data_IF_169650792336
#
_entry.id   IF_169650792336
#
_cell.length_a   1.000
_cell.length_b   1.000
_cell.length_c   1.000
_cell.angle_alpha   90.00
_cell.angle_beta   90.00
_cell.angle_gamma   90.00
#
_symmetry.space_group_name_H-M   'P 1'
#
loop_
_entity.id
_entity.type
_entity.pdbx_description
1 polymer ?
#
# COMPACT_ATOMS: atom_id res chain seq x y z
N UNK A 1 27.47 -6.24 35.36
CA UNK A 1 28.23 -5.27 34.10
C UNK A 1 28.25 -5.93 32.94
N UNK A 2 28.94 -7.31 32.64
CA UNK A 2 28.67 -7.79 31.73
C UNK A 2 27.09 -8.92 31.05
N UNK A 3 26.52 -8.81 31.83
CA UNK A 3 25.44 -9.68 31.59
C UNK A 3 24.06 -8.56 31.87
N UNK A 4 24.24 -7.92 31.75
CA UNK A 4 23.24 -6.50 31.92
C UNK A 4 23.67 -5.89 30.54
N UNK A 5 25.09 -5.53 29.90
CA UNK A 5 25.38 -5.09 28.23
C UNK A 5 24.48 -6.64 27.37
N UNK A 6 24.74 -7.48 27.70
CA UNK A 6 24.56 -8.78 27.20
C UNK A 6 22.70 -8.37 26.85
N UNK A 7 22.11 -8.44 27.79
CA UNK A 7 20.72 -8.55 28.06
C UNK A 7 20.09 -6.75 27.31
N UNK A 8 20.83 -5.94 27.32
CA UNK A 8 20.48 -4.95 26.01
C UNK A 8 20.75 -4.53 25.23
N UNK A 9 21.67 -5.61 24.91
CA UNK A 9 22.17 -6.13 23.58
C UNK A 9 20.90 -6.69 22.90
N UNK A 10 20.50 -7.43 23.57
CA UNK A 10 19.47 -8.67 23.47
C UNK A 10 18.30 -8.22 23.22
N UNK A 11 17.63 -7.21 23.73
CA UNK A 11 16.56 -6.61 24.44
C UNK A 11 16.73 -5.95 22.42
N UNK A 12 17.54 -4.72 22.41
CA UNK A 12 17.27 -4.09 21.64
C UNK A 12 17.32 -5.04 19.81
N UNK A 13 18.52 -6.03 19.86
CA UNK A 13 18.14 -6.66 19.10
C UNK A 13 16.22 -7.42 18.02
N UNK A 14 16.42 -7.75 19.20
CA UNK A 14 14.58 -8.23 19.15
C UNK A 14 13.46 -7.25 18.80
N UNK A 15 13.67 -6.03 19.50
CA UNK A 15 13.14 -4.84 19.01
C UNK A 15 13.24 -4.53 17.60
N UNK A 16 14.67 -4.33 17.25
CA UNK A 16 14.75 -4.14 16.00
C UNK A 16 14.52 -4.99 14.59
N UNK A 17 14.38 -6.51 15.33
CA UNK A 17 13.78 -7.78 14.41
C UNK A 17 12.28 -7.57 14.53
N UNK A 18 11.80 -7.04 15.52
CA UNK A 18 10.21 -6.78 15.70
C UNK A 18 9.58 -5.62 14.69
N UNK A 19 10.77 -4.64 14.75
CA UNK A 19 10.26 -3.37 14.24
C UNK A 19 10.68 -3.71 12.20
N UNK A 20 11.35 -4.36 12.15
CA UNK A 20 11.73 -4.43 10.61
C UNK A 20 10.74 -5.58 9.97
N UNK A 21 10.72 -6.59 10.86
CA UNK A 21 9.49 -7.62 10.58
C UNK A 21 8.16 -6.64 10.50
N UNK A 22 7.92 -5.90 10.82
CA UNK A 22 6.20 -4.86 10.81
C UNK A 22 6.44 -3.95 9.74
N UNK A 23 7.78 -3.52 9.80
CA UNK A 23 7.87 -2.65 8.47
C UNK A 23 7.95 -3.65 6.85
N UNK A 24 8.68 -4.96 6.83
CA UNK A 24 8.42 -5.96 6.36
C UNK A 24 7.03 -6.21 5.46
N UNK A 25 5.91 -5.94 6.54
CA UNK A 25 4.91 -7.06 6.96
C UNK A 25 4.06 -5.56 5.85
N UNK A 26 4.06 -4.80 6.14
CA UNK A 26 3.32 -3.39 5.99
C UNK A 26 3.86 -2.93 4.34
N UNK A 27 4.93 -2.93 3.80
CA UNK A 27 5.24 -3.22 2.62
C UNK A 27 5.19 -4.21 1.65
N UNK A 28 4.66 -5.38 2.23
CA UNK A 28 3.99 -6.53 1.84
C UNK A 28 2.64 -6.77 1.34
N UNK A 29 1.66 -5.93 2.58
CA UNK A 29 0.66 -5.90 2.63
C UNK A 29 0.23 -4.60 1.48
N UNK A 30 1.38 -3.81 1.26
CA UNK A 30 0.73 -2.53 0.36
C UNK A 30 1.04 -3.35 -0.84
N UNK A 31 2.19 -4.03 -1.48
CA UNK A 31 2.24 -4.39 -2.25
C UNK A 31 0.76 -5.85 -2.91
N UNK A 32 0.55 -5.92 -2.41
CA UNK A 32 -0.56 -6.72 -2.31
C UNK A 32 -1.56 -6.00 -2.83
N UNK A 33 -1.95 -5.17 -2.01
CA UNK A 33 -2.96 -4.06 -2.29
C UNK A 33 -3.19 -3.41 -3.56
N UNK A 34 -1.93 -3.38 -3.75
CA UNK A 34 -1.48 -2.49 -5.41
C UNK A 34 -1.78 -3.33 -6.19
N UNK A 35 -1.59 -4.62 -6.19
CA UNK A 35 -1.82 -5.63 -6.82
C UNK A 35 -3.07 -5.93 -7.57
N UNK A 36 -3.74 -6.17 -6.31
CA UNK A 36 -5.30 -6.20 -6.03
C UNK A 36 -5.96 -5.00 -7.52
N UNK A 37 -5.51 -3.92 -7.09
CA UNK A 37 -6.02 -3.00 -7.32
C UNK A 37 -5.98 -2.65 -8.94
N UNK A 38 -4.50 -3.38 -9.90
CA UNK A 38 -4.18 -3.57 -10.82
C UNK A 38 -5.13 -4.61 -11.25
N UNK A 39 -5.51 -6.10 -10.71
CA UNK A 39 -6.31 -6.76 -10.91
C UNK A 39 -7.60 -6.43 -11.55
N UNK A 40 -8.45 -5.77 -10.33
CA UNK A 40 -9.64 -5.50 -10.15
C UNK A 40 -9.64 -4.27 -11.61
N UNK A 41 -8.89 -3.87 -12.12
CA UNK A 41 -9.19 -2.40 -13.26
C UNK A 41 -8.58 -3.70 -13.96
N UNK A 42 -7.81 -4.59 -14.37
CA UNK A 42 -7.95 -5.38 -15.97
C UNK A 42 -9.18 -5.98 -16.11
N UNK A 43 -9.54 -6.89 -14.69
CA UNK A 43 -10.72 -7.46 -14.79
C UNK A 43 -11.84 -6.52 -15.04
N UNK A 44 -12.57 -5.37 -14.69
CA UNK A 44 -13.16 -4.56 -14.89
C UNK A 44 -13.14 -3.87 -16.55
N UNK A 45 -11.99 -3.57 -17.08
CA UNK A 45 -11.62 -3.32 -18.78
C UNK A 45 -11.98 -4.04 -19.38
N UNK A 46 -11.34 -5.73 -19.03
CA UNK A 46 -11.67 -6.78 -20.14
C UNK A 46 -13.23 -7.32 -19.96
N UNK A 47 -14.00 -7.16 -18.61
CA UNK A 47 -15.26 -7.39 -18.99
C UNK A 47 -16.00 -5.86 -19.57
N UNK A 48 -16.02 -5.05 -19.68
CA UNK A 48 -16.62 -3.80 -20.38
C UNK A 48 -15.96 -4.01 -21.78
N UNK A 49 -15.06 -4.33 -22.11
CA UNK A 49 -14.32 -4.80 -23.84
C UNK A 49 -14.85 -5.75 -24.02
N UNK A 50 -15.42 -6.82 -22.98
CA UNK A 50 -16.27 -8.27 -23.74
C UNK A 50 -17.26 -7.71 -24.45
N UNK A 51 -18.14 -7.38 -23.42
CA UNK A 51 -19.68 -6.93 -23.20
C UNK A 51 -19.60 -5.92 -24.87
N UNK A 52 -18.63 -5.01 -24.53
CA UNK A 52 -18.95 -4.09 -25.71
C UNK A 52 -18.83 -5.25 -27.52
N UNK A 53 -17.44 -5.47 -27.49
CA UNK A 53 -17.30 -6.37 -28.56
C UNK A 53 -18.68 -7.52 -28.89
N UNK A 54 -19.39 -8.18 -27.71
CA UNK A 54 -20.22 -8.91 -28.03
C UNK A 54 -21.47 -8.49 -28.30
N UNK A 55 -21.93 -7.38 -28.39
CA UNK A 55 -22.94 -6.09 -28.62
C UNK A 55 -22.53 -6.31 -30.23
N UNK A 56 -20.82 -5.60 -30.67
CA UNK A 56 -20.48 -5.38 -31.52
C UNK A 56 -20.65 -6.42 -33.15
N UNK A 57 -20.68 -7.87 -31.80
CA UNK A 57 -20.92 -9.02 -33.11
C UNK A 57 -22.15 -9.55 -33.54
N UNK A 58 -23.07 -8.79 -32.69
CA UNK A 58 -24.58 -8.51 -33.16
C UNK A 58 -24.90 -7.81 -34.43
N UNK A 59 -24.35 -6.60 -34.38
CA UNK A 59 -24.10 -6.04 -35.60
C UNK A 59 -24.15 -6.58 -36.95
N UNK A 60 -25.49 -6.50 -37.79
CA UNK A 60 -26.28 -7.01 -38.77
C UNK A 60 -26.21 -6.00 -40.15
N UNK A 61 -26.40 -4.54 -39.45
CA UNK A 61 -26.66 -3.45 -40.46
C UNK A 61 -26.52 -2.01 -39.68
N UNK A 62 -25.93 -0.67 -40.82
CA UNK A 62 -25.22 0.37 -40.02
C UNK A 62 -26.44 1.01 -39.09
N UNK A 63 -27.24 0.59 -39.30
CA UNK A 63 -28.14 1.41 -38.04
C UNK A 63 -27.73 1.01 -36.86
N UNK A 64 -27.82 -0.42 -36.66
CA UNK A 64 -27.16 -1.28 -35.15
C UNK A 64 -25.75 -0.83 -35.01
N UNK A 65 -24.99 -0.83 -35.93
CA UNK A 65 -23.30 -0.12 -35.40
C UNK A 65 -23.77 1.39 -34.81
N UNK A 66 -24.30 2.31 -35.44
CA UNK A 66 -24.31 3.54 -34.84
C UNK A 66 -25.28 3.27 -33.45
N UNK A 67 -25.76 2.34 -33.38
CA UNK A 67 -26.53 1.81 -31.67
C UNK A 67 -25.47 1.47 -30.77
N UNK A 68 -24.40 0.64 -31.21
CA UNK A 68 -23.32 0.54 -30.23
C UNK A 68 -21.87 1.47 -30.22
N UNK A 69 -22.15 2.53 -30.94
CA UNK A 69 -21.04 3.73 -30.87
C UNK A 69 -20.75 4.18 -29.96
N UNK A 70 -21.87 4.67 -29.01
CA UNK A 70 -22.13 5.26 -27.87
C UNK A 70 -21.78 4.55 -26.76
N UNK A 71 -21.57 3.44 -26.70
CA UNK A 71 -21.10 2.10 -25.84
C UNK A 71 -19.74 2.08 -25.71
N UNK A 72 -19.24 1.89 -27.20
CA UNK A 72 -17.78 2.04 -27.73
C UNK A 72 -17.26 3.53 -26.94
N UNK A 73 -17.91 4.37 -26.95
CA UNK A 73 -16.98 5.88 -26.21
C UNK A 73 -17.23 5.95 -24.62
N UNK A 74 -18.38 5.27 -24.37
CA UNK A 74 -18.27 4.98 -23.18
C UNK A 74 -17.47 3.77 -22.16
N UNK A 75 -16.82 2.75 -22.66
CA UNK A 75 -16.35 2.02 -22.48
C UNK A 75 -14.74 2.46 -22.23
N UNK A 76 -14.33 3.20 -23.85
CA UNK A 76 -13.12 3.78 -23.73
C UNK A 76 -12.76 5.17 -22.30
N UNK A 77 -14.10 6.04 -22.13
CA UNK A 77 -14.31 6.68 -21.10
C UNK A 77 -14.03 6.54 -19.70
N UNK A 78 -14.79 5.17 -19.52
CA UNK A 78 -14.51 4.31 -17.96
C UNK A 78 -13.37 3.93 -17.83
N UNK A 79 -12.60 3.39 -19.19
CA UNK A 79 -11.43 2.76 -19.27
C UNK A 79 -10.54 3.65 -18.76
N UNK A 80 -10.69 5.13 -18.69
CA UNK A 80 -9.55 6.74 -18.75
C UNK A 80 -10.38 6.54 -17.13
N UNK A 81 -11.13 6.95 -16.56
CA UNK A 81 -11.57 7.51 -15.60
C UNK A 81 -11.31 6.45 -14.23
N UNK A 82 -11.25 4.94 -14.78
CA UNK A 82 -10.91 3.95 -13.83
C UNK A 82 -9.71 3.60 -13.56
N UNK A 83 -8.67 3.83 -14.60
CA UNK A 83 -7.37 3.79 -15.21
C UNK A 83 -6.47 5.22 -13.88
N UNK A 84 -7.22 6.24 -13.97
CA UNK A 84 -6.74 7.41 -13.01
C UNK A 84 -7.15 7.16 -12.12
N UNK A 85 -8.55 6.79 -11.39
CA UNK A 85 -8.86 6.28 -10.06
C UNK A 85 -8.06 5.36 -9.03
N UNK A 86 -7.31 3.86 -10.46
CA UNK A 86 -6.64 3.48 -9.84
C UNK A 86 -5.30 3.86 -9.43
N UNK A 87 -4.69 4.68 -10.57
CA UNK A 87 -3.37 5.38 -10.31
C UNK A 87 -3.74 6.33 -8.73
N UNK A 88 -4.62 6.90 -8.81
CA UNK A 88 -4.67 7.87 -7.40
C UNK A 88 -4.66 6.82 -6.04
N UNK A 89 -5.25 5.75 -6.37
CA UNK A 89 -5.39 4.91 -4.85
C UNK A 89 -3.96 4.24 -4.81
N UNK A 90 -3.64 3.30 -5.64
CA UNK A 90 -1.91 2.78 -5.80
C UNK A 90 -0.74 4.03 -4.68
N UNK A 91 -1.13 5.58 -5.47
CA UNK A 91 -0.06 6.77 -4.86
C UNK A 91 -0.88 7.01 -3.85
N UNK A 92 -2.18 6.84 -3.43
CA UNK A 92 -2.45 6.89 -1.85
C UNK A 92 -2.08 6.11 -0.95
N UNK A 93 -2.25 4.78 -1.09
CA UNK A 93 -2.08 3.78 -0.52
C UNK A 93 -0.75 3.74 -0.26
N UNK A 94 0.27 3.86 -1.07
CA UNK A 94 1.51 4.02 -0.87
C UNK A 94 2.34 5.06 -0.28
N UNK A 95 2.14 6.25 -0.10
CA UNK A 95 2.08 7.42 0.56
C UNK A 95 1.84 7.18 2.44
N UNK A 96 0.78 6.63 2.72
CA UNK A 96 0.40 6.15 3.70
C UNK A 96 0.64 4.79 4.46
N UNK A 97 1.41 4.03 3.42
CA UNK A 97 2.23 3.00 3.87
C UNK A 97 3.12 3.35 4.17
N UNK A 98 4.20 4.45 3.33
CA UNK A 98 5.21 4.71 4.07
C UNK A 98 4.96 5.93 5.52
N UNK A 99 4.03 6.69 5.18
CA UNK A 99 3.48 7.45 6.72
C UNK A 99 3.58 6.63 7.90
N UNK A 100 3.10 5.83 7.58
CA UNK A 100 3.07 4.38 8.68
C UNK A 100 4.58 3.66 9.09
N UNK A 101 5.06 3.30 8.40
CA UNK A 101 6.99 2.85 8.15
C UNK A 101 7.31 4.07 9.11
N UNK A 102 7.44 5.61 8.32
CA UNK A 102 8.41 7.09 9.22
C UNK A 102 7.29 6.89 10.55
N UNK A 103 6.22 6.68 11.27
CA UNK A 103 5.90 6.36 12.18
C UNK A 103 6.49 5.70 13.47
N UNK A 104 6.67 4.41 12.57
CA UNK A 104 7.21 3.30 12.91
C UNK A 104 8.71 3.53 13.96
N UNK A 105 9.62 3.95 12.53
CA UNK A 105 10.66 4.70 12.60
C UNK A 105 11.21 5.67 14.22
N UNK A 106 9.72 6.60 13.80
CA UNK A 106 9.83 7.54 14.72
C UNK A 106 9.82 7.18 16.15
N UNK A 107 8.50 6.27 16.23
CA UNK A 107 8.08 5.28 17.79
C UNK A 107 9.90 4.70 18.24
N UNK A 108 10.54 4.41 17.45
CA UNK A 108 11.78 3.25 17.93
C UNK A 108 12.78 4.36 18.25
N UNK A 109 12.66 5.39 17.54
CA UNK A 109 13.52 6.95 17.90
C UNK A 109 13.28 7.38 19.53
N UNK A 110 11.83 7.66 19.79
CA UNK A 110 11.45 8.20 20.52
C UNK A 110 11.56 7.41 22.02
N UNK A 111 11.45 5.58 21.84
CA UNK A 111 11.70 4.89 23.17
C UNK A 111 13.07 5.11 23.15
N UNK A 112 14.04 4.73 22.29
CA UNK A 112 15.61 4.73 22.62
C UNK A 112 16.04 6.10 23.20
N UNK A 113 15.56 7.21 22.87
CA UNK A 113 15.30 8.57 23.78
C UNK A 113 15.48 8.47 25.06
N UNK A 114 13.94 7.90 25.42
CA UNK A 114 13.43 7.32 26.51
C UNK A 114 14.02 7.06 27.60
N UNK A 115 14.45 5.93 27.23
CA UNK A 115 15.66 4.77 27.65
C UNK A 115 16.70 5.37 28.04
N UNK A 116 17.44 6.14 27.31
CA UNK A 116 18.51 6.88 27.56
C UNK A 116 18.37 7.98 28.72
N UNK A 117 17.26 9.04 29.00
CA UNK A 117 16.63 9.43 29.59
C UNK A 117 16.31 9.33 30.80
N UNK A 118 15.89 8.08 31.08
CA UNK A 118 15.62 7.12 32.52
C UNK A 118 16.84 6.56 32.52
N UNK A 119 17.68 6.10 31.74
CA UNK A 119 19.25 5.89 32.23
C UNK A 119 19.99 7.28 32.96
N UNK A 120 20.09 8.57 32.60
CA UNK A 120 20.83 9.19 33.26
C UNK A 120 20.09 9.92 34.40
N UNK A 121 18.54 9.94 34.34
CA UNK A 121 17.76 10.28 35.55
C UNK A 121 18.32 8.95 36.63
N UNK A 122 18.11 7.79 36.65
CA UNK A 122 18.79 6.53 37.26
C UNK A 122 20.22 6.67 38.04
N UNK A 123 21.07 7.41 37.04
CA UNK A 123 22.59 7.56 37.04
C UNK A 123 22.72 8.66 38.10
N UNK A 124 21.61 9.68 37.94
CA UNK A 124 21.89 11.17 38.80
C UNK A 124 21.40 11.05 39.89
N UNK A 125 20.10 9.91 40.21
CA UNK A 125 19.75 9.74 41.42
C UNK A 125 20.80 8.87 42.64
N UNK A 126 21.49 8.11 42.20
CA UNK A 126 22.79 7.16 42.82
C UNK A 126 23.69 8.37 43.34
N UNK A 127 23.50 9.40 42.80
CA UNK A 127 25.00 10.38 43.57
C UNK A 127 24.07 11.25 44.18
#
# INVERSE_FOLDING_TARGET
MYQQINEQFAAASRQFADTAAQINRLAIDNATQVFGLQLAALEAGATATFAFLGEVAEVRNPEQLKAVWPKGLQVARETVERSIATGQDVVGRTLKTNEAIGQIAKAQFEAQAKDVSDKVAQATKQK
#
